data_IF_870281664396
#
_entry.id   IF_870281664396
#
_cell.length_a   1.000
_cell.length_b   1.000
_cell.length_c   1.000
_cell.angle_alpha   90.00
_cell.angle_beta   90.00
_cell.angle_gamma   90.00
#
_symmetry.space_group_name_H-M   'P 1'
#
loop_
_entity.id
_entity.type
_entity.pdbx_description
1 polymer ?
#
# COMPACT_ATOMS: atom_id res chain seq x y z
N UNK A 1 11.17 1.00 15.22
CA UNK A 1 10.68 1.43 13.90
C UNK A 1 10.69 0.10 13.08
N UNK A 2 9.60 -0.36 12.36
CA UNK A 2 9.31 -1.62 11.94
C UNK A 2 10.57 -2.47 10.86
N UNK A 3 10.56 -3.63 11.12
CA UNK A 3 11.91 -4.00 9.52
C UNK A 3 11.33 -3.67 8.30
N UNK A 4 10.34 -2.88 7.78
CA UNK A 4 9.38 -3.10 6.57
C UNK A 4 10.06 -1.57 6.43
N UNK A 5 9.70 -0.23 7.18
CA UNK A 5 10.02 1.21 6.79
C UNK A 5 11.33 0.98 6.70
N UNK A 6 12.52 0.03 7.72
CA UNK A 6 14.07 0.23 7.22
C UNK A 6 14.32 0.01 6.08
N UNK A 7 13.42 -0.88 4.80
CA UNK A 7 13.82 -1.27 3.71
C UNK A 7 13.08 -0.35 3.05
N UNK A 8 12.06 0.23 3.50
CA UNK A 8 11.70 1.79 2.53
C UNK A 8 12.50 2.63 2.67
N UNK A 9 13.54 3.23 3.81
CA UNK A 9 14.36 4.16 3.54
C UNK A 9 15.47 3.77 2.86
N UNK A 10 16.28 2.62 3.21
CA UNK A 10 17.11 2.35 2.54
C UNK A 10 17.11 1.53 1.18
N UNK A 11 16.44 1.63 0.28
CA UNK A 11 15.96 1.93 -0.80
C UNK A 11 15.79 0.13 -1.68
N UNK A 12 15.95 -1.12 -0.14
CA UNK A 12 16.22 -2.75 -0.45
C UNK A 12 14.66 -2.95 -0.32
N UNK A 13 13.70 -2.09 -0.31
CA UNK A 13 12.16 -2.80 -0.18
C UNK A 13 12.11 -3.57 -1.77
N UNK A 14 11.21 -4.81 -1.37
CA UNK A 14 10.49 -5.46 -2.57
C UNK A 14 9.21 -6.19 -2.47
N UNK A 15 8.74 -6.65 -3.60
CA UNK A 15 7.56 -7.09 -3.50
C UNK A 15 7.21 -8.07 -2.20
N UNK A 16 8.21 -8.95 -2.42
CA UNK A 16 8.11 -10.08 -1.27
C UNK A 16 7.72 -9.45 0.51
N UNK A 17 9.01 -8.66 0.63
CA UNK A 17 9.01 -8.18 2.01
C UNK A 17 7.58 -7.59 2.16
N UNK A 18 6.77 -6.85 1.49
CA UNK A 18 5.20 -6.79 1.48
C UNK A 18 4.68 -7.68 1.84
N UNK A 19 4.82 -8.84 0.76
CA UNK A 19 3.72 -9.96 1.08
C UNK A 19 4.17 -10.50 2.67
N UNK A 20 4.95 -10.91 2.83
CA UNK A 20 5.83 -11.30 4.41
C UNK A 20 4.73 -10.00 5.72
N UNK A 21 5.09 -8.51 5.45
CA UNK A 21 3.72 -7.55 5.87
C UNK A 21 2.94 -7.82 5.85
N UNK A 22 2.00 -8.08 5.02
CA UNK A 22 0.77 -8.18 4.67
C UNK A 22 -0.36 -9.42 5.47
N UNK A 23 0.74 -10.34 5.31
CA UNK A 23 0.77 -11.74 5.87
C UNK A 23 0.65 -11.35 7.27
N UNK A 24 1.14 -10.86 8.16
CA UNK A 24 2.01 -10.61 9.94
C UNK A 24 -0.05 -9.86 10.19
N UNK A 25 -0.21 -9.12 9.40
CA UNK A 25 -1.69 -8.77 10.16
C UNK A 25 -2.76 -9.42 10.55
N UNK A 26 -3.46 -9.12 10.92
CA UNK A 26 -4.24 -9.97 12.25
C UNK A 26 -5.47 -10.09 10.71
N UNK A 27 -5.68 -9.04 10.21
CA UNK A 27 -7.11 -8.80 8.91
C UNK A 27 -6.75 -9.72 8.51
N UNK A 28 -5.58 -9.96 7.41
CA UNK A 28 -4.99 -10.41 6.65
C UNK A 28 -5.36 -12.10 6.67
N UNK A 29 -4.65 -12.09 7.89
CA UNK A 29 -4.85 -13.39 8.43
C UNK A 29 -6.02 -14.26 8.39
N UNK A 30 -6.90 -13.25 8.84
CA UNK A 30 -8.54 -13.58 8.72
C UNK A 30 -9.42 -13.56 8.11
N UNK A 31 -8.86 -12.99 7.21
CA UNK A 31 -9.89 -13.47 5.57
C UNK A 31 -8.93 -14.34 4.95
N UNK A 32 -8.11 -14.46 5.17
CA UNK A 32 -7.40 -16.05 4.44
C UNK A 32 -8.27 -16.98 4.58
N UNK A 33 -7.79 -17.23 6.19
CA UNK A 33 -8.54 -18.32 6.48
C UNK A 33 -10.21 -18.79 6.37
N UNK A 34 -10.36 -17.52 6.19
CA UNK A 34 -12.30 -18.04 5.51
C UNK A 34 -12.14 -17.62 4.10
N UNK A 35 -10.95 -17.79 3.15
CA UNK A 35 -10.81 -18.02 1.98
C UNK A 35 -11.66 -16.54 1.35
N UNK A 36 -11.64 -15.28 1.87
CA UNK A 36 -12.67 -14.29 1.40
C UNK A 36 -11.15 -13.62 0.49
N UNK A 37 -9.97 -13.86 0.29
CA UNK A 37 -8.64 -13.70 -0.03
C UNK A 37 -7.67 -14.39 -0.34
N UNK A 38 -6.92 -14.42 -1.57
CA UNK A 38 -5.96 -15.11 -1.64
C UNK A 38 -4.70 -15.36 -2.13
N UNK A 39 -3.66 -15.64 -2.58
CA UNK A 39 -2.51 -15.09 -2.53
C UNK A 39 -2.33 -14.29 -3.61
N UNK A 40 -3.04 -14.41 -4.82
CA UNK A 40 -2.49 -13.40 -5.82
C UNK A 40 -3.64 -12.63 -5.32
N UNK A 41 -4.25 -12.02 -4.20
CA UNK A 41 -4.59 -10.87 -3.94
C UNK A 41 -3.90 -10.32 -3.53
N UNK A 42 -3.07 -10.87 -2.50
CA UNK A 42 -1.73 -10.28 -1.55
C UNK A 42 -0.72 -9.73 -2.52
N UNK A 43 -0.24 -10.37 -3.60
CA UNK A 43 0.16 -9.93 -4.63
C UNK A 43 -0.35 -8.54 -5.35
N UNK A 44 -1.38 -8.83 -5.73
CA UNK A 44 -2.00 -7.52 -6.28
C UNK A 44 -1.75 -6.43 -5.00
N UNK A 45 -2.17 -6.38 -3.73
CA UNK A 45 -1.77 -5.01 -3.29
C UNK A 45 -1.08 -5.15 -2.75
N UNK A 46 0.20 -6.10 -2.41
CA UNK A 46 1.92 -5.43 -2.32
C UNK A 46 2.57 -5.01 -3.64
N UNK A 47 1.80 -5.26 -5.23
CA UNK A 47 2.28 -4.65 -6.06
C UNK A 47 1.77 -2.93 -6.37
N UNK A 48 0.93 -3.05 -5.28
CA UNK A 48 0.06 -1.84 -5.36
C UNK A 48 0.83 -0.74 -4.12
N UNK A 49 1.19 -1.57 -3.31
CA UNK A 49 2.31 -0.90 -2.24
C UNK A 49 3.72 -0.52 -2.85
N UNK A 50 3.81 -1.39 -3.85
CA UNK A 50 5.68 -1.31 -4.34
C UNK A 50 5.35 -0.26 -5.28
N UNK A 51 4.34 0.37 -5.60
CA UNK A 51 4.25 1.22 -6.79
C UNK A 51 4.25 2.24 -5.45
N UNK A 52 3.63 2.58 -4.52
CA UNK A 52 3.90 3.54 -3.64
C UNK A 52 5.29 4.27 -3.38
N UNK A 53 6.40 2.66 -3.17
CA UNK A 53 7.69 2.91 -3.20
C UNK A 53 8.22 3.37 -4.28
N UNK A 54 8.26 2.95 -5.34
CA UNK A 54 8.76 3.09 -6.57
C UNK A 54 8.28 4.94 -7.29
N UNK A 55 7.33 5.07 -6.75
CA UNK A 55 6.63 6.76 -6.58
C UNK A 55 7.46 7.18 -5.55
N UNK A 56 7.85 7.19 -4.54
CA UNK A 56 8.49 7.70 -3.59
C UNK A 56 10.26 8.08 -3.78
N UNK A 57 10.33 6.84 -4.78
CA UNK A 57 12.01 7.40 -4.98
C UNK A 57 12.26 7.18 -6.17
N UNK A 58 11.90 6.77 -7.21
CA UNK A 58 12.05 6.82 -8.39
C UNK A 58 11.03 7.20 -9.41
N UNK A 59 9.89 8.60 -8.57
CA UNK A 59 8.98 9.44 -9.41
C UNK A 59 8.07 9.09 -10.63
N UNK A 60 7.73 7.45 -10.36
CA UNK A 60 7.48 6.73 -11.29
C UNK A 60 6.02 7.02 -11.06
N UNK A 61 5.17 7.15 -12.37
CA UNK A 61 3.79 7.59 -12.54
C UNK A 61 3.08 5.87 -11.34
N UNK A 62 1.76 7.05 -10.77
CA UNK A 62 1.18 5.88 -9.93
C UNK A 62 -0.90 6.26 -10.80
N UNK A 63 -1.61 4.87 -10.83
CA UNK A 63 -3.18 4.98 -10.83
C UNK A 63 -3.80 5.76 -9.87
N UNK A 64 -4.75 5.95 -10.32
CA UNK A 64 -5.83 7.05 -9.45
C UNK A 64 -6.11 6.79 -8.52
N UNK A 65 -6.08 5.22 -7.99
CA UNK A 65 -6.69 4.64 -6.98
C UNK A 65 -5.73 4.88 -5.75
N UNK A 66 -4.10 4.65 -6.03
CA UNK A 66 -3.13 5.66 -5.57
C UNK A 66 -3.16 6.43 -4.92
N UNK A 67 -3.43 7.27 -6.30
CA UNK A 67 -3.21 8.70 -5.96
C UNK A 67 -4.41 9.24 -4.99
N UNK A 68 -5.77 8.86 -4.97
CA UNK A 68 -6.48 8.95 -3.42
C UNK A 68 -6.46 8.56 -2.48
N UNK A 69 -5.34 7.52 -2.49
CA UNK A 69 -4.88 6.89 -0.76
C UNK A 69 -4.09 7.65 -0.57
N UNK A 70 -2.81 8.17 -1.50
CA UNK A 70 -2.20 9.01 -0.65
C UNK A 70 -2.15 10.49 -0.63
N UNK A 71 -3.48 11.23 -1.38
CA UNK A 71 -3.78 12.53 -0.96
C UNK A 71 -4.59 12.46 -0.21
N UNK A 72 -5.09 10.80 0.82
CA UNK A 72 -5.96 10.98 1.69
C UNK A 72 -7.64 10.94 1.60
N UNK A 73 -8.04 10.99 0.57
CA UNK A 73 -9.43 10.59 -0.47
C UNK A 73 -10.29 9.61 -0.24
N UNK A 74 -10.33 9.47 1.27
CA UNK A 74 -11.28 8.53 1.34
C UNK A 74 -12.57 7.80 0.33
N UNK A 75 -13.10 8.55 0.00
CA UNK A 75 -14.25 8.42 -0.71
C UNK A 75 -14.30 7.79 -2.14
N UNK A 76 -12.78 8.82 -2.87
CA UNK A 76 -12.30 8.70 -4.11
C UNK A 76 -11.62 7.54 -4.28
N UNK A 77 -10.74 7.27 -2.72
CA UNK A 77 -10.36 5.89 -2.76
C UNK A 77 -11.12 4.70 -2.60
N UNK A 78 -12.56 4.33 -2.07
CA UNK A 78 -13.56 3.54 -1.67
C UNK A 78 -13.95 3.63 -3.25
N UNK A 79 -13.83 4.37 -4.23
CA UNK A 79 -14.87 4.43 -5.67
C UNK A 79 -14.27 3.89 -6.62
N UNK A 80 -12.23 3.96 -6.71
CA UNK A 80 -11.42 3.80 -7.75
C UNK A 80 -11.16 1.79 -6.97
N UNK A 81 -11.31 1.60 -6.13
CA UNK A 81 -10.57 0.52 -5.31
C UNK A 81 -11.65 -0.69 -6.61
N UNK A 82 -10.82 -1.44 -6.57
CA UNK A 82 -11.37 -3.07 -7.47
C UNK A 82 -11.45 -3.83 -6.16
N UNK A 83 -12.27 -4.91 -6.04
CA UNK A 83 -12.44 -6.00 -5.15
C UNK A 83 -11.44 -6.14 -4.18
N UNK A 84 -10.56 -6.60 -4.53
CA UNK A 84 -9.28 -6.98 -3.36
C UNK A 84 -8.59 -5.28 -3.05
N UNK A 85 -8.73 -4.50 -3.17
CA UNK A 85 -8.51 -3.69 -3.18
C UNK A 85 -9.34 -2.68 -1.81
N UNK A 86 -10.51 -2.87 -1.92
CA UNK A 86 -11.45 -2.80 -1.21
C UNK A 86 -11.57 -3.58 0.04
N UNK A 87 -11.57 -5.29 0.32
CA UNK A 87 -11.03 -5.33 1.23
C UNK A 87 -9.64 -5.10 1.99
N UNK A 88 -8.54 -5.07 1.29
CA UNK A 88 -7.47 -4.24 2.07
C UNK A 88 -7.39 -2.64 2.15
N UNK A 89 -8.40 -2.19 2.18
CA UNK A 89 -7.86 -0.85 2.13
C UNK A 89 -7.32 -0.10 3.42
N UNK A 90 -8.02 -1.03 4.22
CA UNK A 90 -7.38 -0.26 5.98
C UNK A 90 -6.01 -0.76 5.92
N UNK A 91 -5.39 -1.82 5.12
CA UNK A 91 -3.55 -2.34 5.25
C UNK A 91 -2.95 -1.01 4.34
N UNK A 92 -3.63 -0.12 3.42
CA UNK A 92 -2.51 0.93 2.70
C UNK A 92 -2.67 1.99 3.78
N UNK A 93 -3.74 2.59 4.76
CA UNK A 93 -3.75 3.36 5.47
C UNK A 93 -2.73 2.91 6.13
N UNK A 94 -2.93 1.46 6.79
CA UNK A 94 -1.61 0.83 7.90
C UNK A 94 -0.29 0.86 7.24
N UNK A 95 -0.12 0.90 6.00
CA UNK A 95 1.44 0.86 5.49
C UNK A 95 1.52 2.72 5.49
N UNK A 96 0.54 3.03 4.98
CA UNK A 96 1.45 4.65 5.04
C UNK A 96 1.46 5.13 6.40
N UNK A 97 1.09 4.76 7.03
CA UNK A 97 0.98 5.28 8.86
C UNK A 97 2.63 4.77 9.13
N UNK A 98 2.73 3.38 9.41
CA UNK A 98 3.94 2.89 9.85
C UNK A 98 5.16 2.57 8.90
N UNK A 99 4.74 2.77 7.62
CA UNK A 99 6.31 2.11 6.81
C UNK A 99 6.93 3.16 5.95
N UNK A 100 5.79 4.11 5.66
CA UNK A 100 6.05 5.15 4.46
C UNK A 100 6.71 6.56 5.42
N UNK A 101 7.92 7.21 4.95
CA UNK A 101 7.79 8.87 5.18
C UNK A 101 7.31 9.79 5.50
N UNK A 102 6.85 10.36 6.76
CA UNK A 102 5.78 11.49 6.84
C UNK A 102 5.94 12.25 5.85
N UNK A 103 6.81 12.53 5.38
CA UNK A 103 7.22 13.68 4.20
C UNK A 103 6.25 13.60 2.70
N UNK A 104 6.00 11.82 2.91
CA UNK A 104 4.91 11.38 1.79
C UNK A 104 3.86 12.30 1.61
N UNK A 105 3.24 12.88 2.65
CA UNK A 105 2.61 13.59 2.59
C UNK A 105 2.72 15.29 1.67
N UNK A 106 3.88 15.82 1.51
CA UNK A 106 4.33 16.53 1.10
C UNK A 106 4.33 16.46 -0.29
N UNK A 107 5.09 15.34 -0.89
CA UNK A 107 5.17 14.67 -2.00
C UNK A 107 3.47 14.43 -2.55
N UNK A 108 2.68 14.31 -2.15
CA UNK A 108 1.27 13.69 -2.53
C UNK A 108 0.45 15.31 -2.90
N UNK A 109 0.71 15.98 -2.85
CA UNK A 109 0.15 17.34 -2.82
C UNK A 109 0.44 17.72 -4.43
N UNK A 110 1.76 17.26 -4.89
CA UNK A 110 1.94 18.11 -6.32
C UNK A 110 1.06 16.09 -7.29
N UNK A 111 0.80 15.60 -6.85
CA UNK A 111 -0.27 14.71 -7.71
C UNK A 111 -1.16 15.25 -8.60
N UNK A 112 -1.25 15.39 -9.92
CA UNK A 112 -1.88 16.03 -10.52
C UNK A 112 -3.62 15.07 -10.80
N UNK A 113 -4.63 15.19 -10.57
CA UNK A 113 -5.36 14.32 -10.55
C UNK A 113 -6.07 13.69 -12.04
#
# INVERSE_FOLDING_TARGET
MSKLYNKFMDQSLSKEDIIVWLKDQSLVKHLMDHGAIREQDLEHAAECMFNIYLWYWKDLPIGHFLTAVLKNDFIEACCRADSTNKMLLSMYALFLYNNVPIDFRRKARSLRE
#
